data_IF_125721143803
#
_entry.id   IF_125721143803
#
_cell.length_a   1.000
_cell.length_b   1.000
_cell.length_c   1.000
_cell.angle_alpha   90.00
_cell.angle_beta   90.00
_cell.angle_gamma   90.00
#
_symmetry.space_group_name_H-M   'P 1'
#
loop_
_entity.id
_entity.type
_entity.pdbx_description
1 polymer ?
#
# COMPACT_ATOMS: atom_id res chain seq x y z
N UNK A 1 13.33 -18.04 3.60
CA UNK A 1 12.22 -17.61 2.83
C UNK A 1 10.89 -17.79 3.27
N UNK A 2 10.54 -17.57 4.05
CA UNK A 2 8.93 -17.36 4.38
C UNK A 2 8.10 -16.30 3.71
N UNK A 3 7.50 -16.86 2.08
CA UNK A 3 6.98 -16.20 1.34
C UNK A 3 5.54 -15.84 1.54
N UNK A 4 5.66 -15.14 3.21
CA UNK A 4 4.41 -14.60 3.68
C UNK A 4 4.35 -13.03 2.59
N UNK A 5 2.54 -12.66 2.43
CA UNK A 5 2.44 -11.51 2.07
C UNK A 5 2.83 -10.00 2.56
N UNK A 6 2.80 -10.59 4.10
CA UNK A 6 3.49 -9.69 4.97
C UNK A 6 5.51 -9.61 4.56
N UNK A 7 5.64 -10.14 4.34
CA UNK A 7 7.35 -10.18 4.43
C UNK A 7 7.25 -9.33 3.06
N UNK A 8 6.77 -9.22 2.20
CA UNK A 8 6.56 -8.33 1.32
C UNK A 8 6.76 -6.95 1.36
N UNK A 9 5.71 -6.91 2.13
CA UNK A 9 4.83 -5.09 2.07
C UNK A 9 6.36 -4.82 3.22
N UNK A 10 6.74 -5.47 4.29
CA UNK A 10 7.85 -5.54 5.02
C UNK A 10 8.76 -4.85 4.31
N UNK A 11 9.39 -5.81 3.00
CA UNK A 11 10.58 -5.27 2.26
C UNK A 11 10.38 -4.42 1.54
N UNK A 12 8.77 -4.01 1.18
CA UNK A 12 8.65 -2.12 0.39
C UNK A 12 8.51 -1.45 0.86
N UNK A 13 8.58 -1.38 2.18
CA UNK A 13 8.46 0.20 3.02
C UNK A 13 9.47 1.03 2.62
N UNK A 14 8.57 2.07 3.05
CA UNK A 14 9.26 3.08 2.44
C UNK A 14 9.65 3.23 0.77
N UNK A 15 8.86 2.09 0.07
CA UNK A 15 9.27 2.03 -1.30
C UNK A 15 8.51 3.01 -1.99
N UNK A 16 7.88 3.24 -3.12
CA UNK A 16 6.38 3.31 -4.38
C UNK A 16 5.85 2.53 -4.57
N UNK A 17 4.67 2.29 -4.03
CA UNK A 17 4.01 0.86 -4.35
C UNK A 17 2.77 1.59 -5.22
N UNK A 18 1.87 0.62 -6.14
CA UNK A 18 0.81 0.48 -6.59
C UNK A 18 -0.69 -0.22 -5.95
N UNK A 19 -1.54 0.46 -5.72
CA UNK A 19 -2.40 -0.23 -4.92
C UNK A 19 -4.10 -0.25 -5.75
N UNK A 20 -4.42 -1.36 -5.60
CA UNK A 20 -5.74 -1.39 -6.81
C UNK A 20 -6.81 -1.70 -5.71
N UNK A 21 -8.29 -0.76 -6.14
CA UNK A 21 -8.95 -1.15 -5.51
C UNK A 21 -10.06 -2.28 -6.03
N UNK A 22 -11.34 -2.43 -4.91
CA UNK A 22 -12.47 -3.11 -5.49
C UNK A 22 -12.95 -1.90 -6.56
N UNK A 23 -13.23 -1.08 -6.35
CA UNK A 23 -14.17 0.17 -7.04
C UNK A 23 -13.03 0.47 -8.31
N UNK A 24 -12.50 -0.10 -8.66
CA UNK A 24 -11.18 0.38 -9.82
C UNK A 24 -10.24 1.59 -9.53
N UNK A 25 -10.66 1.89 -8.41
CA UNK A 25 -9.62 3.03 -8.09
C UNK A 25 -8.12 2.90 -8.12
N UNK A 26 -7.23 3.24 -8.73
CA UNK A 26 -5.77 2.58 -8.49
C UNK A 26 -5.11 4.07 -7.52
N UNK A 27 -4.31 3.90 -6.57
CA UNK A 27 -3.67 4.84 -5.91
C UNK A 27 -2.13 4.61 -6.02
N UNK A 28 -1.22 5.28 -6.31
CA UNK A 28 0.08 5.27 -6.29
C UNK A 28 1.02 5.88 -5.15
N UNK A 29 2.14 5.72 -4.61
CA UNK A 29 2.23 6.70 -3.14
C UNK A 29 3.36 5.34 -2.64
N UNK A 30 4.18 6.08 -1.91
CA UNK A 30 5.71 5.61 -1.07
C UNK A 30 4.80 4.93 0.26
N UNK A 31 4.95 3.59 0.41
CA UNK A 31 4.47 2.99 1.27
C UNK A 31 5.19 3.33 2.93
N UNK A 32 4.48 3.78 3.90
CA UNK A 32 4.22 4.40 4.79
C UNK A 32 4.61 3.43 5.92
N UNK A 33 3.53 3.00 5.98
CA UNK A 33 3.31 1.61 6.88
C UNK A 33 1.89 0.73 6.15
N UNK A 34 1.64 -0.58 6.95
CA UNK A 34 1.22 -1.62 7.05
C UNK A 34 0.42 -1.94 8.36
N UNK A 35 -0.01 -2.69 8.20
CA UNK A 35 -1.07 -3.95 9.50
C UNK A 35 -1.32 -5.05 8.94
N UNK A 36 -1.46 -6.09 10.22
CA UNK A 36 -2.13 -7.46 9.82
C UNK A 36 -3.27 -7.59 9.08
N UNK A 37 -4.20 -6.61 9.11
CA UNK A 37 -5.40 -6.54 8.42
C UNK A 37 -5.33 -6.41 6.87
N UNK A 38 -4.09 -5.59 6.50
CA UNK A 38 -3.85 -5.12 5.10
C UNK A 38 -4.10 -4.04 4.87
N UNK A 39 -4.46 -3.25 5.97
CA UNK A 39 -4.51 -1.27 6.16
C UNK A 39 -2.87 -1.11 5.52
N UNK A 40 -2.80 -0.01 4.62
CA UNK A 40 -2.09 0.70 3.74
C UNK A 40 -1.43 2.43 4.36
N UNK A 41 -0.75 2.48 4.46
CA UNK A 41 -0.79 3.67 4.59
C UNK A 41 0.82 4.36 3.58
N UNK A 42 -0.28 5.12 2.67
CA UNK A 42 0.52 5.61 1.30
C UNK A 42 0.76 7.02 1.34
N UNK A 43 2.04 7.72 1.30
CA UNK A 43 2.49 8.97 1.23
C UNK A 43 2.52 8.98 -0.76
N UNK A 44 1.76 10.46 -1.03
CA UNK A 44 0.51 10.62 -2.47
C UNK A 44 2.16 11.69 -3.02
N UNK A 45 2.81 10.85 -3.85
CA UNK A 45 3.66 11.52 -4.70
C UNK A 45 3.65 13.20 -5.36
N UNK A 46 2.54 12.28 -6.11
CA UNK A 46 1.66 13.63 -6.71
C UNK A 46 1.20 14.67 -6.54
N UNK A 47 0.11 14.32 -5.27
CA UNK A 47 -0.18 15.68 -4.78
C UNK A 47 0.46 16.77 -3.49
N UNK A 48 1.43 16.19 -3.57
CA UNK A 48 2.13 17.19 -2.38
C UNK A 48 1.81 16.40 -1.16
N UNK A 49 2.83 15.88 -0.20
CA UNK A 49 2.44 15.48 0.90
C UNK A 49 1.51 14.73 1.82
N UNK A 50 -0.10 14.32 1.13
CA UNK A 50 -0.77 14.18 1.42
C UNK A 50 -0.88 12.41 1.49
N UNK A 51 -0.97 12.39 3.17
CA UNK A 51 -0.94 10.65 3.30
C UNK A 51 -2.42 10.16 3.56
N UNK A 52 -2.65 9.37 3.09
CA UNK A 52 -3.78 8.44 2.65
C UNK A 52 -3.76 7.37 2.86
N UNK A 53 -4.60 7.03 3.67
CA UNK A 53 -4.66 5.31 4.45
C UNK A 53 -6.28 4.33 3.76
N UNK A 54 -5.36 3.77 3.59
CA UNK A 54 -6.14 2.52 2.63
C UNK A 54 -6.57 1.46 3.45
N UNK A 55 -8.24 1.30 3.47
CA UNK A 55 -8.15 0.10 4.37
C UNK A 55 -8.01 -1.13 3.36
N UNK A 56 -7.57 -2.19 4.02
CA UNK A 56 -7.10 -3.31 3.76
C UNK A 56 -8.74 -4.59 2.89
N UNK A 57 -9.55 -4.26 3.49
CA UNK A 57 -10.64 -4.59 2.80
C UNK A 57 -11.29 -4.75 1.72
N UNK A 58 -10.52 -2.95 1.03
CA UNK A 58 -11.13 -2.55 -0.33
C UNK A 58 -9.70 -2.95 -1.30
N UNK A 59 -8.61 -3.60 -0.31
CA UNK A 59 -7.55 -4.12 -1.40
C UNK A 59 -7.84 -5.07 -2.17
N UNK A 60 -6.97 -5.22 -3.64
CA UNK A 60 -7.16 -6.02 -4.55
C UNK A 60 -6.07 -6.51 -4.73
N UNK A 61 -5.14 -5.88 -5.14
CA UNK A 61 -3.70 -6.20 -5.52
C UNK A 61 -2.94 -4.82 -4.73
N UNK A 62 -1.36 -4.78 -4.77
CA UNK A 62 -0.97 -4.16 -4.54
C UNK A 62 0.68 -4.87 -4.85
N UNK A 63 0.97 -3.86 -5.86
CA UNK A 63 2.23 -4.01 -6.77
C UNK A 63 3.22 -3.12 -6.14
N UNK A 64 4.41 -3.53 -5.27
CA UNK A 64 5.59 -3.23 -4.33
C UNK A 64 6.35 -2.28 -6.20
#
# INVERSE_FOLDING_TARGET
>A
MSGRPLDVLEASLEETVTVVLKDGGEHTGVLTGYDQHMNLVLENTDAGEDTIVIRGDNVVTINP
#
